data_IF_160393305559
#
_entry.id   IF_160393305559
#
_cell.length_a   1.000
_cell.length_b   1.000
_cell.length_c   1.000
_cell.angle_alpha   90.00
_cell.angle_beta   90.00
_cell.angle_gamma   90.00
#
_symmetry.space_group_name_H-M   'P 1'
#
loop_
_entity.id
_entity.type
_entity.pdbx_description
1 polymer ?
#
# COMPACT_ATOMS: atom_id res chain seq x y z
N UNK A 1 2.66 -21.90 -5.15
CA UNK A 1 2.94 -21.86 -6.78
C UNK A 1 3.64 -21.15 -7.31
N UNK A 2 4.97 -21.39 -7.44
CA UNK A 2 5.47 -19.98 -7.98
C UNK A 2 5.10 -20.02 -9.86
N UNK A 3 5.12 -18.87 -9.99
CA UNK A 3 5.14 -18.78 -11.35
C UNK A 3 5.65 -17.52 -12.18
N UNK A 4 6.20 -18.27 -13.20
CA UNK A 4 7.12 -16.64 -13.86
C UNK A 4 5.67 -16.06 -14.57
N UNK A 5 6.30 -15.04 -14.17
CA UNK A 5 5.04 -13.19 -14.93
C UNK A 5 6.31 -12.30 -15.74
N UNK A 6 5.50 -11.61 -16.83
CA UNK A 6 5.51 -10.54 -17.28
C UNK A 6 4.71 -9.53 -17.14
N UNK A 7 4.93 -8.55 -16.54
CA UNK A 7 3.97 -7.23 -16.61
C UNK A 7 4.29 -6.37 -17.33
N UNK A 8 3.54 -5.36 -18.02
CA UNK A 8 4.26 -4.94 -19.29
C UNK A 8 3.38 -3.61 -18.90
N UNK A 9 3.92 -2.41 -18.37
CA UNK A 9 3.19 -0.82 -18.72
C UNK A 9 2.13 -0.39 -17.00
N UNK A 10 2.91 -1.40 -16.51
CA UNK A 10 2.44 -1.08 -14.89
C UNK A 10 3.04 0.16 -14.66
N UNK A 11 2.37 1.40 -13.93
CA UNK A 11 2.77 2.81 -13.38
C UNK A 11 3.00 2.31 -11.75
N UNK A 12 4.55 3.05 -11.54
CA UNK A 12 4.71 3.29 -10.42
C UNK A 12 4.08 3.57 -9.21
N UNK A 13 3.45 3.15 -8.48
CA UNK A 13 2.27 4.29 -7.17
C UNK A 13 3.65 4.43 -6.54
N UNK A 14 4.19 3.65 -5.82
CA UNK A 14 5.24 3.89 -4.81
C UNK A 14 6.31 3.36 -4.62
N UNK A 15 7.42 4.32 -4.28
CA UNK A 15 8.76 3.36 -3.77
C UNK A 15 8.81 3.65 -2.13
N UNK A 16 9.03 2.04 -1.43
CA UNK A 16 9.27 2.03 0.09
C UNK A 16 10.80 2.47 -0.03
N UNK A 17 10.71 3.91 0.49
CA UNK A 17 12.33 4.81 1.12
C UNK A 17 11.82 4.88 2.66
N UNK A 18 11.24 4.26 3.46
CA UNK A 18 10.93 5.07 4.48
C UNK A 18 11.50 3.80 5.18
N UNK A 19 12.40 4.05 6.03
CA UNK A 19 12.93 3.17 7.36
C UNK A 19 12.33 2.99 8.39
N UNK A 20 11.27 2.37 8.41
CA UNK A 20 10.22 2.06 9.60
C UNK A 20 11.17 1.71 11.17
N UNK A 21 12.23 0.89 10.50
CA UNK A 21 12.68 0.00 11.56
C UNK A 21 13.76 0.78 12.41
N UNK A 22 14.67 1.71 10.97
CA UNK A 22 15.74 1.70 11.30
C UNK A 22 16.89 1.22 11.01
N UNK A 23 16.78 -0.31 10.36
CA UNK A 23 17.17 -1.38 9.88
C UNK A 23 17.41 -1.09 8.54
N UNK A 24 16.87 -0.55 8.02
CA UNK A 24 17.31 -0.77 6.45
C UNK A 24 16.25 -1.22 5.76
N UNK A 25 14.86 -1.89 6.06
CA UNK A 25 13.93 -2.13 5.68
C UNK A 25 13.56 -1.48 4.66
N UNK A 26 14.01 -1.48 3.32
CA UNK A 26 13.27 -0.44 2.34
C UNK A 26 13.41 -1.37 0.94
N UNK A 27 12.67 -0.91 0.06
CA UNK A 27 12.87 -1.06 -1.31
C UNK A 27 11.75 -2.05 -1.92
N UNK A 28 10.66 -2.28 -1.29
CA UNK A 28 9.98 -2.73 -2.26
C UNK A 28 9.00 -1.60 -3.05
N UNK A 29 8.89 -1.92 -3.93
CA UNK A 29 8.19 -0.97 -5.14
C UNK A 29 6.75 -1.81 -4.90
N UNK A 30 5.53 -0.77 -5.32
CA UNK A 30 4.27 -0.84 -5.53
C UNK A 30 4.22 -0.54 -7.26
N UNK A 31 3.64 -1.32 -8.14
CA UNK A 31 2.96 -1.03 -9.75
C UNK A 31 1.46 -0.99 -9.66
N UNK A 32 0.88 -0.40 -10.01
CA UNK A 32 -1.27 -0.79 -11.15
C UNK A 32 -0.63 -0.60 -12.36
N UNK A 33 -1.71 -1.22 -12.61
CA UNK A 33 -2.32 -0.81 -14.15
C UNK A 33 -2.66 0.74 -14.31
N UNK A 34 -2.58 1.44 -15.18
CA UNK A 34 -2.53 2.67 -15.64
C UNK A 34 -4.07 2.87 -15.82
N UNK A 35 -4.82 2.18 -16.19
CA UNK A 35 -6.46 2.25 -16.37
C UNK A 35 -7.27 3.37 -14.91
N UNK A 36 -8.11 4.43 -15.85
CA UNK A 36 -8.45 5.42 -15.34
C UNK A 36 -9.78 4.82 -13.84
N UNK A 37 -9.75 3.83 -13.66
CA UNK A 37 -10.78 3.03 -12.76
C UNK A 37 -9.97 1.63 -13.02
N UNK A 38 -8.98 1.41 -12.52
CA UNK A 38 -8.32 0.32 -11.69
C UNK A 38 -9.07 -0.74 -11.52
N UNK A 39 -9.21 -1.75 -12.27
CA UNK A 39 -9.82 -3.11 -11.87
C UNK A 39 -8.95 -3.79 -10.71
N UNK A 40 -9.94 -4.72 -10.18
CA UNK A 40 -9.75 -5.53 -8.88
C UNK A 40 -8.28 -6.65 -9.60
N UNK A 41 -7.25 -6.63 -8.54
CA UNK A 41 -6.06 -7.23 -8.60
C UNK A 41 -5.45 -6.27 -9.90
N UNK A 42 -5.39 -5.08 -9.53
CA UNK A 42 -4.74 -4.31 -11.32
C UNK A 42 -3.46 -4.16 -10.08
N UNK A 43 -3.24 -4.65 -9.22
CA UNK A 43 -1.68 -3.95 -8.61
C UNK A 43 -1.08 -4.89 -7.70
N UNK A 44 0.58 -4.78 -7.28
CA UNK A 44 1.43 -5.58 -7.38
C UNK A 44 2.60 -5.06 -6.82
N UNK A 45 2.56 -5.99 -5.26
CA UNK A 45 3.93 -5.49 -4.80
C UNK A 45 5.25 -6.28 -5.83
N UNK A 46 6.24 -5.56 -6.06
CA UNK A 46 7.50 -5.93 -6.50
C UNK A 46 8.79 -6.13 -5.27
N UNK A 47 9.02 -7.29 -5.00
CA UNK A 47 9.92 -7.22 -3.92
C UNK A 47 11.13 -7.56 -4.23
N UNK A 48 12.04 -6.19 -3.46
CA UNK A 48 13.25 -6.49 -3.65
C UNK A 48 13.66 -6.16 -5.26
N UNK A 49 13.34 -5.39 -6.40
CA UNK A 49 13.72 -5.48 -7.64
C UNK A 49 15.15 -5.45 -7.44
N UNK A 50 15.40 -5.98 -8.64
CA UNK A 50 16.81 -5.93 -9.62
C UNK A 50 16.56 -4.80 -10.94
N UNK A 51 17.14 -3.82 -11.15
CA UNK A 51 16.77 -3.24 -12.16
C UNK A 51 18.02 -3.29 -13.25
N UNK A 52 16.72 -2.69 -14.77
CA UNK A 52 17.03 -2.81 -16.09
C UNK A 52 17.58 -1.21 -16.38
N UNK A 53 18.63 -0.73 -16.91
CA UNK A 53 19.54 -0.82 -16.29
C UNK A 53 20.23 -0.36 -15.25
N UNK A 54 21.45 -1.25 -14.57
CA UNK A 54 21.35 -1.54 -12.72
C UNK A 54 21.88 -0.54 -12.32
N UNK A 55 21.69 1.17 -13.12
CA UNK A 55 21.51 2.44 -12.26
C UNK A 55 20.44 3.31 -12.71
N UNK A 56 19.17 2.84 -12.94
CA UNK A 56 17.95 3.13 -12.94
C UNK A 56 17.42 3.65 -11.76
N UNK A 57 16.64 4.83 -11.57
CA UNK A 57 15.92 5.61 -10.71
C UNK A 57 14.24 5.60 -11.38
N UNK A 58 13.91 5.21 -10.79
CA UNK A 58 11.99 5.10 -10.54
C UNK A 58 11.65 5.80 -9.91
N UNK A 59 11.08 7.03 -10.38
CA UNK A 59 9.97 7.73 -9.24
C UNK A 59 8.43 7.45 -9.85
N UNK A 60 7.52 7.75 -8.58
CA UNK A 60 6.02 7.25 -8.80
C UNK A 60 5.51 8.16 -10.16
N UNK A 61 4.56 7.95 -10.47
CA UNK A 61 4.59 7.94 -12.28
C UNK A 61 4.64 7.18 -13.33
N UNK A 62 6.83 7.16 -12.88
CA UNK A 62 7.06 6.20 -13.91
C UNK A 62 6.11 5.09 -14.81
N UNK A 63 6.29 5.09 -16.04
CA UNK A 63 5.77 3.32 -16.36
C UNK A 63 6.63 2.39 -16.52
N UNK A 64 6.13 1.14 -16.18
CA UNK A 64 7.64 0.29 -16.20
C UNK A 64 7.00 -1.21 -16.47
N UNK A 65 8.18 -1.82 -17.20
CA UNK A 65 7.66 -3.66 -16.93
C UNK A 65 8.74 -4.27 -15.83
N UNK A 66 7.69 -5.21 -15.60
CA UNK A 66 8.28 -6.32 -14.61
C UNK A 66 8.30 -7.35 -14.88
N UNK A 67 9.49 -8.24 -14.62
CA UNK A 67 9.78 -9.38 -15.06
C UNK A 67 10.27 -10.40 -14.15
N UNK A 68 9.48 -11.38 -13.65
CA UNK A 68 10.15 -12.24 -12.77
C UNK A 68 9.11 -13.45 -12.45
N UNK A 69 9.10 -13.57 -10.95
CA UNK A 69 8.27 -14.79 -10.40
C UNK A 69 7.21 -14.27 -9.27
N UNK A 70 5.54 -14.50 -9.47
CA UNK A 70 4.85 -14.16 -8.76
C UNK A 70 5.03 -15.08 -7.68
N UNK A 71 5.17 -14.72 -6.76
CA UNK A 71 4.83 -15.70 -5.47
C UNK A 71 3.92 -15.37 -4.29
N UNK A 72 3.31 -16.83 -3.78
CA UNK A 72 2.36 -16.77 -2.79
C UNK A 72 3.09 -16.53 -1.42
N UNK A 73 3.74 -15.39 -1.08
CA UNK A 73 4.21 -15.39 0.20
C UNK A 73 3.43 -15.54 1.80
N UNK A 74 3.95 -16.92 2.07
CA UNK A 74 3.29 -17.53 3.15
C UNK A 74 3.67 -16.81 4.81
N UNK A 75 4.85 -15.69 4.88
CA UNK A 75 4.73 -15.24 5.87
C UNK A 75 6.33 -15.54 6.45
N UNK A 76 7.11 -15.19 7.41
CA UNK A 76 8.06 -15.83 7.90
C UNK A 76 8.47 -17.18 8.89
N UNK A 77 9.43 -17.60 8.29
CA UNK A 77 9.23 -18.90 8.89
C UNK A 77 8.88 -19.54 10.07
N UNK A 78 9.14 -18.24 11.20
CA UNK A 78 8.86 -18.22 12.70
C UNK A 78 7.71 -18.15 12.78
N UNK A 79 6.69 -17.37 11.89
CA UNK A 79 5.15 -17.26 12.23
C UNK A 79 4.70 -17.26 10.64
N UNK A 80 3.98 -18.26 9.93
CA UNK A 80 3.28 -18.14 8.98
C UNK A 80 2.23 -17.26 9.06
N UNK A 81 1.44 -16.75 7.93
CA UNK A 81 -0.11 -16.08 8.44
C UNK A 81 -0.93 -16.65 8.80
N UNK A 82 -1.06 -18.06 8.66
CA UNK A 82 -1.72 -19.26 9.15
C UNK A 82 -3.14 -18.70 8.01
N UNK A 83 -4.12 -19.42 8.03
CA UNK A 83 -5.82 -19.27 7.60
C UNK A 83 -5.64 -19.26 5.97
N UNK A 84 -5.07 -20.12 5.59
CA UNK A 84 -4.60 -19.90 4.17
C UNK A 84 -4.18 -18.38 3.48
N UNK A 85 -3.63 -17.40 4.06
CA UNK A 85 -3.38 -16.34 4.06
C UNK A 85 -1.99 -15.96 3.03
N UNK A 86 -1.79 -15.17 2.47
CA UNK A 86 -0.87 -14.77 1.77
C UNK A 86 -0.52 -13.27 1.87
N UNK A 87 0.76 -12.87 1.11
CA UNK A 87 0.95 -11.95 -0.07
C UNK A 87 1.51 -11.93 -1.29
N UNK A 88 0.77 -11.97 -1.97
CA UNK A 88 1.04 -12.10 -3.62
C UNK A 88 2.17 -10.66 -3.82
N UNK A 89 3.44 -11.04 -4.43
CA UNK A 89 4.47 -10.96 -4.77
C UNK A 89 5.53 -11.18 -5.72
N UNK A 90 5.67 -9.62 -6.83
CA UNK A 90 6.64 -10.33 -7.72
C UNK A 90 7.93 -9.73 -7.19
N UNK A 91 9.31 -11.00 -7.21
CA UNK A 91 10.67 -10.97 -7.24
C UNK A 91 11.42 -11.26 -8.50
N UNK A 92 11.84 -10.17 -8.85
CA UNK A 92 12.57 -9.90 -9.90
C UNK A 92 13.03 -8.69 -10.80
N UNK A 93 13.39 -8.31 -11.84
CA UNK A 93 13.71 -7.37 -12.86
C UNK A 93 12.40 -6.17 -12.97
N UNK A 94 12.59 -4.61 -12.82
CA UNK A 94 12.01 -3.68 -13.32
C UNK A 94 12.81 -3.03 -14.34
N UNK A 95 12.15 -2.80 -15.74
CA UNK A 95 12.61 -1.46 -16.34
C UNK A 95 12.15 -0.59 -16.93
N UNK A 96 12.93 0.72 -16.82
CA UNK A 96 11.85 1.86 -17.22
C UNK A 96 11.16 1.52 -18.97
N UNK A 97 10.14 2.53 -18.95
CA UNK A 97 9.81 2.28 -20.51
C UNK A 97 9.01 3.59 -20.69
N UNK A 98 8.50 4.27 -20.03
CA UNK A 98 8.29 5.71 -19.91
C UNK A 98 7.22 6.51 -18.82
N UNK A 99 7.35 8.12 -19.23
CA UNK A 99 6.74 8.76 -18.30
C UNK A 99 5.12 9.18 -18.35
N UNK A 100 4.52 9.08 -17.59
CA UNK A 100 2.87 9.31 -17.62
C UNK A 100 2.21 9.90 -16.48
N UNK A 101 1.39 9.87 -16.46
CA UNK A 101 0.14 10.60 -15.16
C UNK A 101 0.57 9.25 -13.82
N UNK A 102 0.22 9.59 -12.85
CA UNK A 102 0.52 8.66 -11.92
C UNK A 102 -0.87 8.04 -11.68
N UNK A 103 -0.84 6.59 -11.29
CA UNK A 103 -1.80 5.90 -11.14
C UNK A 103 -2.90 6.87 -10.49
N UNK A 104 -4.06 6.46 -10.97
CA UNK A 104 -5.50 6.47 -9.87
C UNK A 104 -5.64 5.34 -8.88
N UNK A 105 -5.97 6.31 -7.86
CA UNK A 105 -6.64 4.82 -6.93
C UNK A 105 -7.79 4.63 -7.14
N UNK A 106 -8.21 3.54 -7.20
CA UNK A 106 -9.37 2.82 -6.73
C UNK A 106 -10.01 2.88 -5.16
N UNK A 107 -11.42 3.46 -5.64
CA UNK A 107 -12.33 3.40 -4.36
C UNK A 107 -12.38 2.08 -3.92
N UNK A 108 -11.81 1.56 -2.44
CA UNK A 108 -12.65 0.47 -1.83
C UNK A 108 -13.09 0.97 -0.95
N UNK A 109 -14.75 0.25 -0.67
CA UNK A 109 -15.48 0.02 0.28
C UNK A 109 -14.95 -0.35 1.78
N UNK A 110 -14.93 0.30 3.04
CA UNK A 110 -14.57 0.22 4.32
C UNK A 110 -14.87 -1.00 4.59
N UNK A 111 -15.81 -1.52 4.60
CA UNK A 111 -16.52 -3.24 4.67
C UNK A 111 -15.41 -4.04 4.20
N UNK A 112 -15.11 -4.05 2.73
CA UNK A 112 -14.34 -4.71 1.85
C UNK A 112 -12.97 -5.31 3.00
N UNK A 113 -12.54 -3.93 3.66
CA UNK A 113 -11.60 -4.60 4.89
C UNK A 113 -11.20 -5.29 6.08
N UNK A 114 -12.85 -5.61 5.88
CA UNK A 114 -12.69 -6.69 7.76
C UNK A 114 -12.23 -7.76 7.21
N UNK A 115 -11.69 -8.07 6.15
CA UNK A 115 -11.69 -9.69 6.01
C UNK A 115 -10.64 -9.90 5.02
N UNK A 116 -9.55 -11.03 4.94
CA UNK A 116 -8.32 -11.45 4.11
C UNK A 116 -9.24 -11.41 2.82
N UNK A 117 -10.86 -12.17 2.81
CA UNK A 117 -11.06 -12.69 1.62
C UNK A 117 -11.50 -11.70 0.86
N UNK A 118 -12.44 -10.66 1.45
CA UNK A 118 -12.44 -9.39 0.49
C UNK A 118 -11.64 -8.41 0.29
N UNK A 119 -10.52 -8.08 1.29
CA UNK A 119 -9.54 -7.54 0.70
C UNK A 119 -8.27 -7.69 0.28
N UNK A 120 -8.01 -9.04 -0.22
CA UNK A 120 -6.99 -9.48 -1.04
C UNK A 120 -6.76 -9.08 -2.48
N UNK A 121 -8.07 -9.06 -2.96
CA UNK A 121 -8.20 -8.13 -4.21
C UNK A 121 -7.28 -6.95 -4.69
N UNK A 122 -7.16 -6.22 -3.39
CA UNK A 122 -6.60 -5.13 -3.49
C UNK A 122 -4.88 -4.41 -2.75
N UNK A 123 -4.46 -5.87 -2.04
CA UNK A 123 -3.19 -5.64 -1.83
C UNK A 123 -1.70 -5.42 -3.01
N UNK A 124 -1.02 -4.20 -2.91
CA UNK A 124 -0.42 -3.87 -3.63
C UNK A 124 -1.12 -2.52 -4.27
N UNK A 125 -2.14 -2.20 -4.61
CA UNK A 125 -3.11 -1.22 -5.31
C UNK A 125 -2.76 -0.13 -4.64
N UNK A 126 -3.15 1.01 -5.29
CA UNK A 126 -3.09 2.52 -4.35
C UNK A 126 -4.73 2.49 -4.53
N UNK A 127 -4.93 2.29 -2.72
CA UNK A 127 -6.74 2.64 -2.76
C UNK A 127 -7.15 4.18 -2.26
N UNK A 128 -8.45 4.15 -2.19
CA UNK A 128 -9.35 5.55 -1.77
C UNK A 128 -10.31 4.78 -0.65
N UNK A 129 -10.34 5.23 0.37
CA UNK A 129 -10.87 4.34 1.28
C UNK A 129 -12.08 5.55 1.95
N UNK A 130 -13.24 5.68 1.76
CA UNK A 130 -14.01 6.75 2.27
C UNK A 130 -14.34 6.77 3.65
N UNK A 131 -14.52 7.95 4.39
CA UNK A 131 -15.28 7.78 6.02
C UNK A 131 -14.33 7.30 7.23
N UNK A 132 -12.73 7.33 6.65
CA UNK A 132 -12.39 6.89 7.73
C UNK A 132 -12.04 7.53 9.23
N UNK A 133 -12.20 6.65 10.06
CA UNK A 133 -12.23 7.42 11.74
C UNK A 133 -11.50 6.44 12.53
N UNK A 134 -10.56 6.69 13.06
CA UNK A 134 -9.49 6.13 14.21
C UNK A 134 -9.93 6.02 15.34
N UNK A 135 -9.77 4.40 15.29
CA UNK A 135 -10.76 3.66 16.75
C UNK A 135 -10.08 4.02 17.86
N UNK A 136 -8.51 4.38 18.04
CA UNK A 136 -7.54 4.63 19.57
C UNK A 136 -7.05 5.27 18.67
N UNK A 137 -5.91 5.91 19.92
CA UNK A 137 -4.45 6.02 20.05
C UNK A 137 -3.96 5.47 19.25
N UNK A 138 -2.54 5.89 18.45
CA UNK A 138 -2.09 5.31 17.50
C UNK A 138 -0.66 4.47 18.75
N UNK A 139 -0.61 3.40 17.93
CA UNK A 139 0.71 2.75 18.95
C UNK A 139 2.06 2.32 18.11
N UNK A 140 3.05 2.58 18.87
CA UNK A 140 4.18 2.62 18.02
C UNK A 140 5.35 1.48 18.78
N UNK A 141 6.19 0.62 18.05
CA UNK A 141 6.64 -0.33 18.37
C UNK A 141 7.87 -0.69 17.36
N UNK A 142 8.88 -1.07 17.87
CA UNK A 142 10.32 -1.15 16.81
C UNK A 142 10.09 -0.18 15.43
N UNK A 143 9.65 1.31 15.92
CA UNK A 143 9.90 2.40 14.51
C UNK A 143 8.31 2.38 13.85
N UNK A 144 7.59 1.10 14.23
CA UNK A 144 6.51 1.24 13.66
C UNK A 144 4.92 2.32 14.21
N UNK A 145 4.80 2.88 13.60
CA UNK A 145 3.76 3.28 13.68
C UNK A 145 2.57 3.37 12.96
N UNK A 146 1.57 3.20 13.76
CA UNK A 146 0.08 2.34 13.48
C UNK A 146 -1.16 3.52 14.31
N UNK A 147 -1.97 3.38 13.15
CA UNK A 147 -3.64 3.70 14.02
C UNK A 147 -4.73 2.99 13.67
N UNK A 148 -5.54 2.28 14.40
CA UNK A 148 -6.28 1.45 13.98
C UNK A 148 -7.85 2.18 13.30
N UNK A 149 -7.91 1.80 12.74
CA UNK A 149 -9.32 1.98 11.69
C UNK A 149 -10.38 1.87 12.43
N UNK A 150 -11.42 2.45 12.72
CA UNK A 150 -12.67 1.71 13.42
C UNK A 150 -13.66 0.94 11.79
N UNK A 151 -13.75 -0.17 11.80
CA UNK A 151 -14.39 -0.76 10.94
C UNK A 151 -16.05 -0.89 11.46
N UNK A 152 -16.15 -0.43 12.27
CA UNK A 152 -17.48 -1.25 13.27
C UNK A 152 -16.98 -2.80 13.44
N UNK A 153 -18.70 -3.49 14.27
CA UNK A 153 -18.40 -4.66 15.18
C UNK A 153 -18.19 -5.96 13.88
N UNK A 154 -17.53 -6.90 14.72
CA UNK A 154 -17.38 -8.35 13.91
C UNK A 154 -15.83 -8.50 13.10
N UNK A 155 -15.44 -7.40 13.23
CA UNK A 155 -14.09 -7.79 13.29
C UNK A 155 -12.82 -8.49 14.19
N UNK A 156 -12.44 -9.73 14.56
CA UNK A 156 -11.20 -9.99 15.11
C UNK A 156 -10.11 -8.82 15.23
N UNK A 157 -9.46 -8.34 16.56
CA UNK A 157 -8.57 -7.60 16.73
C UNK A 157 -7.32 -7.83 16.17
N UNK A 158 -7.05 -8.81 15.72
CA UNK A 158 -5.56 -9.15 14.62
C UNK A 158 -5.78 -8.97 13.06
N UNK A 159 -7.37 -8.46 12.98
CA UNK A 159 -7.68 -8.49 11.51
C UNK A 159 -7.75 -6.91 11.64
N UNK A 160 -8.51 -6.11 12.43
CA UNK A 160 -8.24 -4.73 12.29
C UNK A 160 -7.56 -3.76 11.81
N UNK A 161 -7.87 -3.50 10.53
CA UNK A 161 -7.28 -2.52 9.47
C UNK A 161 -6.53 -0.95 10.27
N UNK A 162 -5.25 -0.51 9.82
CA UNK A 162 -5.03 0.25 10.10
C UNK A 162 -4.14 1.31 9.46
N UNK A 163 -4.01 2.61 9.53
CA UNK A 163 -2.69 3.26 8.85
C UNK A 163 -1.41 2.90 9.72
N UNK A 164 -0.68 3.13 8.55
CA UNK A 164 0.67 2.68 8.88
C UNK A 164 1.50 3.58 8.30
N UNK A 165 3.07 3.25 8.91
CA UNK A 165 4.33 4.87 8.87
C UNK A 165 4.75 4.17 7.03
N UNK A 166 4.57 3.15 6.92
CA UNK A 166 5.69 2.20 5.63
C UNK A 166 5.67 2.77 4.80
N UNK A 167 5.10 3.98 4.17
CA UNK A 167 6.02 4.86 3.22
C UNK A 167 6.26 6.27 3.09
N UNK A 168 5.74 6.82 4.49
CA UNK A 168 6.71 7.66 4.66
C UNK A 168 6.19 8.55 6.38
N UNK A 169 6.75 9.08 7.00
CA UNK A 169 6.88 9.70 8.56
C UNK A 169 5.77 9.91 8.59
N UNK A 170 4.18 8.93 9.21
CA UNK A 170 3.37 9.59 9.66
C UNK A 170 2.90 9.92 10.69
N UNK A 171 4.40 9.91 11.81
CA UNK A 171 4.26 10.48 12.90
C UNK A 171 4.54 11.94 13.14
N UNK A 172 5.74 12.17 11.98
CA UNK A 172 6.34 13.35 12.35
C UNK A 172 5.45 14.20 10.89
N UNK A 173 4.76 13.75 10.27
CA UNK A 173 4.39 14.85 8.83
C UNK A 173 3.11 14.34 8.71
N UNK A 174 2.74 13.59 9.24
CA UNK A 174 0.94 12.95 8.83
C UNK A 174 0.85 14.06 10.01
N UNK A 175 -1.08 13.77 9.82
CA UNK A 175 -2.06 14.85 10.44
C UNK A 175 -2.37 13.91 11.83
N UNK A 176 -2.42 14.71 13.06
CA UNK A 176 -3.24 14.04 14.07
C UNK A 176 -4.22 12.73 13.94
N UNK A 177 -3.71 11.72 14.27
CA UNK A 177 -4.33 10.14 14.20
C UNK A 177 -4.92 9.96 15.74
N UNK A 178 -5.20 10.76 16.50
CA UNK A 178 -6.23 10.85 18.03
C UNK A 178 -7.46 10.11 18.25
N UNK A 179 -7.43 9.31 18.54
CA UNK A 179 -9.08 8.63 18.92
C UNK A 179 -10.26 8.88 18.24
N UNK A 180 -11.13 8.81 17.39
CA UNK A 180 -12.75 9.64 17.12
C UNK A 180 -11.95 10.85 16.17
N UNK A 181 -10.18 10.96 16.02
CA UNK A 181 -10.28 11.51 14.37
C UNK A 181 -10.56 11.15 13.35
N UNK A 182 -11.09 11.68 12.16
CA UNK A 182 -11.98 11.50 11.21
C UNK A 182 -11.25 12.10 9.86
N UNK A 183 -11.37 11.31 8.44
CA UNK A 183 -10.87 11.82 7.33
C UNK A 183 -11.88 11.30 6.33
N UNK A 184 -12.75 12.54 5.12
CA UNK A 184 -13.54 11.89 4.54
C UNK A 184 -12.62 10.77 3.54
N UNK A 185 -12.09 10.89 3.03
CA UNK A 185 -10.93 9.84 2.53
C UNK A 185 -9.78 9.76 2.85
N UNK A 186 -8.80 8.45 3.20
CA UNK A 186 -7.27 8.07 2.97
C UNK A 186 -7.20 7.32 1.64
N UNK A 187 -6.57 8.26 1.45
CA UNK A 187 -5.32 7.39 -0.29
C UNK A 187 -4.10 6.65 0.52
N UNK A 188 -3.89 5.66 -0.11
CA UNK A 188 -2.72 4.66 -0.12
C UNK A 188 -2.51 3.79 -0.48
N UNK A 189 -1.05 3.02 -0.34
CA UNK A 189 -0.99 1.69 -0.53
C UNK A 189 -1.88 0.70 0.37
N UNK A 190 -2.16 -0.09 -0.25
CA UNK A 190 -3.15 -1.16 0.74
C UNK A 190 -1.73 -2.38 1.20
N UNK A 191 -1.56 -2.48 2.12
CA UNK A 191 -0.69 -3.92 2.11
C UNK A 191 -0.81 -4.95 3.46
N UNK A 192 -0.18 -5.84 3.59
CA UNK A 192 -0.81 -7.06 3.90
C UNK A 192 0.31 -7.56 4.83
N UNK A 193 0.63 -7.28 6.02
CA UNK A 193 1.49 -8.49 6.58
C UNK A 193 0.94 -8.43 8.20
N UNK A 194 0.54 -9.69 8.66
CA UNK A 194 -0.27 -10.13 9.80
C UNK A 194 -1.56 -8.92 10.26
N UNK A 195 -2.01 -8.41 8.94
CA UNK A 195 -3.12 -7.56 8.89
C UNK A 195 -2.98 -6.60 8.20
N UNK A 196 -4.07 -5.99 7.74
CA UNK A 196 -4.23 -5.53 6.26
C UNK A 196 -3.98 -3.80 6.88
N UNK A 197 -2.89 -2.90 5.96
CA UNK A 197 -2.94 -1.56 6.57
C UNK A 197 -2.83 -0.85 5.05
N UNK A 198 -3.40 0.39 5.20
CA UNK A 198 -3.45 1.49 4.30
C UNK A 198 -2.14 1.98 4.72
N UNK A 199 -1.38 2.07 3.46
CA UNK A 199 0.27 3.18 3.65
C UNK A 199 -0.23 4.03 2.86
N UNK A 200 -0.42 5.73 3.61
CA UNK A 200 -0.28 6.91 2.73
C UNK A 200 1.08 6.93 2.50
N UNK A 201 1.20 7.99 1.12
CA UNK A 201 2.44 8.24 0.89
C UNK A 201 3.03 9.48 0.91
N UNK A 202 1.85 10.40 1.47
CA UNK A 202 2.57 11.72 1.78
C UNK A 202 1.04 12.35 2.74
N UNK A 203 1.25 13.82 3.34
CA UNK A 203 0.08 14.48 3.91
C UNK A 203 -0.90 14.50 3.34
N UNK A 204 -0.75 15.09 1.61
CA UNK A 204 -2.09 14.96 0.82
C UNK A 204 -3.03 13.83 0.23
N UNK A 205 -2.05 12.68 0.48
CA UNK A 205 -3.12 11.31 0.95
C UNK A 205 -4.22 11.24 2.07
N UNK A 206 -4.35 12.84 2.86
CA UNK A 206 -5.38 12.60 4.02
C UNK A 206 -6.51 13.64 3.56
N UNK A 207 -7.90 13.53 3.18
CA UNK A 207 -8.47 14.22 2.99
C UNK A 207 -9.41 14.65 4.00
N UNK A 208 -9.24 15.98 4.68
CA UNK A 208 -10.10 16.37 5.66
C UNK A 208 -11.89 16.54 5.16
N UNK A 209 -12.54 16.61 6.35
CA UNK A 209 -13.72 16.70 6.18
C UNK A 209 -14.41 18.19 5.55
N UNK A 210 -14.87 18.29 4.51
CA UNK A 210 -15.11 19.39 3.50
C UNK A 210 -13.96 19.83 2.49
N UNK A 211 -13.30 19.35 2.85
CA UNK A 211 -12.21 19.61 1.59
C UNK A 211 -12.27 19.08 0.30
N UNK A 212 -11.79 19.86 -0.86
CA UNK A 212 -12.34 19.06 -2.12
C UNK A 212 -11.47 18.01 -2.37
N UNK A 213 -11.51 17.35 -3.16
CA UNK A 213 -10.78 15.98 -3.88
C UNK A 213 -9.54 16.46 -4.06
N UNK A 214 -8.84 15.06 -3.04
CA UNK A 214 -7.23 15.81 -3.54
C UNK A 214 -6.78 15.56 -5.30
N UNK A 215 -6.03 16.05 -5.83
CA UNK A 215 -5.44 15.70 -7.07
C UNK A 215 -4.89 14.40 -7.36
N UNK A 216 -4.88 13.33 -7.89
CA UNK A 216 -4.43 12.34 -7.84
C UNK A 216 -3.10 12.15 -7.90
N UNK A 217 -2.31 13.32 -8.25
CA UNK A 217 -1.14 13.55 -8.14
C UNK A 217 -0.46 14.07 -7.22
N UNK A 218 -1.10 14.14 -5.97
CA UNK A 218 -0.38 14.84 -4.84
C UNK A 218 0.34 14.40 -4.03
N UNK A 219 0.83 13.24 -4.60
CA UNK A 219 2.22 12.81 -3.53
C UNK A 219 3.06 12.49 -4.66
N UNK A 220 3.31 13.27 -6.19
CA UNK A 220 4.39 13.41 -7.04
C UNK A 220 5.34 14.06 -6.49
N UNK A 221 6.43 14.05 -6.59
CA UNK A 221 7.62 14.52 -6.11
C UNK A 221 7.95 15.58 -7.10
#
# INVERSE_FOLDING_TARGET
>A
LDRRVHVTGATLVAVDRFDETGEGARGNHYVQDLADDPADHSGMTVFQPAFSPPDLRLVPGDVVDVSGVLTEFLGPSSGRFGGCRTLPEIGGTMSFRFEDRPARPRRVPLDDLKSYASARRYIGMLVRVEGVEIARDPSRSGGRYTASINVGAGVPAADVPSLSNELYDLEAEGPPLAAGASFRSVTGVLTYFYGFKIAPRCPADFQPEGAPLPVDDACAP
#
